data_IF_102621846041
#
_entry.id   IF_102621846041
#
_cell.length_a   1.000
_cell.length_b   1.000
_cell.length_c   1.000
_cell.angle_alpha   90.00
_cell.angle_beta   90.00
_cell.angle_gamma   90.00
#
_symmetry.space_group_name_H-M   'P 1'
#
loop_
_entity.id
_entity.type
_entity.pdbx_description
1 polymer ?
#
# COMPACT_ATOMS: atom_id res chain seq x y z
N UNK A 1 17.45 34.10 28.38
CA UNK A 1 17.53 35.17 27.59
C UNK A 1 19.74 35.21 27.37
N UNK A 2 19.40 33.54 25.93
CA UNK A 2 20.76 33.74 25.58
C UNK A 2 20.72 34.26 23.89
N UNK A 3 21.45 35.33 23.95
CA UNK A 3 21.81 35.57 22.73
C UNK A 3 22.94 34.58 21.75
N UNK A 4 21.99 34.12 21.03
CA UNK A 4 22.94 32.75 20.07
C UNK A 4 23.34 33.98 18.95
N UNK A 5 24.18 34.99 18.73
CA UNK A 5 25.10 35.46 18.03
C UNK A 5 26.31 34.24 17.14
N UNK A 6 25.58 32.92 17.14
CA UNK A 6 26.46 32.38 15.79
C UNK A 6 26.10 32.48 14.31
N UNK A 7 27.36 33.58 13.90
CA UNK A 7 27.25 33.61 12.35
C UNK A 7 27.22 32.14 11.60
N UNK A 8 26.65 31.69 10.95
CA UNK A 8 26.85 31.19 10.13
C UNK A 8 27.63 31.08 8.98
N UNK A 9 28.45 30.02 8.39
CA UNK A 9 29.16 30.52 7.30
C UNK A 9 28.48 30.46 6.17
N UNK A 10 28.23 30.63 4.86
CA UNK A 10 27.91 30.37 3.79
C UNK A 10 28.14 29.32 3.66
N UNK A 11 27.00 28.53 3.09
CA UNK A 11 27.08 26.98 2.92
C UNK A 11 27.88 26.75 1.13
N UNK A 12 28.69 25.64 0.63
CA UNK A 12 29.28 25.34 -0.62
C UNK A 12 27.98 26.03 -1.61
N UNK A 13 28.34 26.83 -2.96
CA UNK A 13 27.63 26.98 -3.93
C UNK A 13 26.72 25.80 -4.57
N UNK A 14 25.74 25.57 -5.15
CA UNK A 14 25.23 23.87 -5.36
C UNK A 14 24.64 24.69 -6.69
N UNK A 15 24.14 23.72 -7.47
CA UNK A 15 23.56 23.64 -8.81
C UNK A 15 21.43 23.79 -8.90
N UNK A 16 21.05 24.78 -8.98
CA UNK A 16 19.74 24.88 -8.60
C UNK A 16 19.17 24.04 -10.20
N UNK A 17 20.14 23.99 -11.31
CA UNK A 17 18.85 24.03 -12.74
C UNK A 17 19.04 22.58 -13.81
N UNK A 18 19.47 21.37 -12.50
CA UNK A 18 19.23 20.57 -13.22
C UNK A 18 17.20 20.15 -12.62
N UNK A 19 16.48 19.50 -13.69
CA UNK A 19 15.02 19.27 -13.00
C UNK A 19 14.94 17.92 -11.91
N UNK A 20 15.26 17.91 -10.91
CA UNK A 20 14.78 16.89 -9.83
C UNK A 20 16.05 17.24 -9.37
N UNK A 21 16.96 17.82 -9.29
CA UNK A 21 18.18 17.96 -8.56
C UNK A 21 17.57 18.30 -6.95
N UNK A 22 17.00 17.33 -6.47
CA UNK A 22 16.97 17.91 -4.96
C UNK A 22 17.90 16.93 -4.15
N UNK A 23 18.51 17.62 -2.98
CA UNK A 23 19.39 17.02 -2.51
C UNK A 23 20.08 17.94 -0.84
N UNK A 24 20.59 17.66 -0.02
CA UNK A 24 21.07 18.67 1.22
C UNK A 24 22.19 19.22 0.87
N UNK A 25 21.70 20.17 1.30
CA UNK A 25 22.88 21.69 2.20
C UNK A 25 23.38 21.69 3.31
N UNK A 26 24.98 21.56 3.11
CA UNK A 26 25.82 22.06 4.25
C UNK A 26 25.95 23.02 5.09
N UNK A 27 25.61 23.46 6.36
CA UNK A 27 25.56 24.63 6.82
C UNK A 27 26.29 24.96 8.02
N UNK A 28 28.08 25.50 7.58
CA UNK A 28 28.34 25.21 8.48
C UNK A 28 28.96 26.27 9.40
N UNK A 29 28.33 26.40 10.86
CA UNK A 29 28.59 27.78 11.87
C UNK A 29 29.72 28.17 12.22
N UNK A 30 30.29 28.81 13.07
CA UNK A 30 31.98 28.76 13.42
C UNK A 30 32.22 28.46 14.36
N UNK A 31 31.12 27.06 15.72
CA UNK A 31 31.43 26.35 16.66
C UNK A 31 31.69 24.84 15.84
N UNK A 32 31.81 24.78 14.53
CA UNK A 32 31.81 23.48 13.88
C UNK A 32 30.85 22.25 13.60
N UNK A 33 29.80 22.69 14.24
CA UNK A 33 28.96 22.58 13.82
C UNK A 33 28.18 22.29 12.61
N UNK A 34 27.60 20.98 11.98
CA UNK A 34 27.32 21.25 10.39
C UNK A 34 25.63 21.14 11.10
N UNK A 35 24.49 22.09 10.04
CA UNK A 35 23.48 21.57 10.07
C UNK A 35 23.19 21.47 8.72
N UNK A 36 22.25 20.30 8.29
CA UNK A 36 22.08 19.78 7.62
C UNK A 36 20.61 19.78 6.78
N UNK A 37 20.27 20.51 5.33
CA UNK A 37 19.53 21.13 4.83
C UNK A 37 18.74 20.33 3.72
N UNK A 38 17.36 19.61 3.76
CA UNK A 38 16.98 19.49 2.26
C UNK A 38 16.54 20.44 1.52
N UNK A 39 16.52 20.19 0.48
CA UNK A 39 16.11 21.53 -0.50
C UNK A 39 15.38 20.57 -1.90
N UNK A 40 14.18 21.27 -1.72
CA UNK A 40 13.20 20.63 -2.40
C UNK A 40 12.76 21.73 -4.03
N UNK A 41 13.03 21.45 -4.60
CA UNK A 41 12.71 22.52 -6.18
C UNK A 41 11.12 21.82 -6.78
N UNK A 42 10.26 22.82 -6.72
CA UNK A 42 9.48 22.52 -7.99
C UNK A 42 8.97 23.85 -8.44
N UNK A 43 8.79 23.62 -9.63
CA UNK A 43 8.26 24.81 -10.60
C UNK A 43 6.34 25.07 -10.70
N UNK A 44 5.84 26.00 -10.17
CA UNK A 44 4.76 26.68 -9.72
C UNK A 44 3.71 26.37 -10.91
N UNK A 45 2.65 25.95 -11.33
CA UNK A 45 1.70 26.06 -12.03
C UNK A 45 1.97 26.90 -13.17
N UNK A 46 2.19 28.29 -12.88
CA UNK A 46 2.05 29.28 -13.91
C UNK A 46 3.56 29.10 -14.87
N UNK A 47 4.27 28.07 -14.50
CA UNK A 47 5.90 28.36 -15.81
C UNK A 47 6.88 28.64 -15.27
N UNK A 48 6.82 30.03 -14.38
CA UNK A 48 7.39 31.15 -14.42
C UNK A 48 7.88 31.43 -13.21
N UNK A 49 7.82 30.65 -12.39
CA UNK A 49 8.01 30.37 -11.12
C UNK A 49 8.79 29.33 -10.36
N UNK A 50 9.82 28.75 -9.65
CA UNK A 50 10.45 28.32 -9.35
C UNK A 50 10.18 27.99 -7.09
N UNK A 51 9.85 27.64 -6.85
CA UNK A 51 9.53 27.30 -5.72
C UNK A 51 10.38 26.21 -5.07
N UNK A 52 11.15 27.20 -3.89
CA UNK A 52 12.79 26.16 -3.39
C UNK A 52 11.81 26.30 -2.26
N UNK A 53 11.88 24.94 -1.40
CA UNK A 53 11.68 24.64 -0.44
C UNK A 53 12.67 24.02 0.30
N UNK A 54 13.29 25.02 1.67
CA UNK A 54 14.10 24.43 3.09
C UNK A 54 13.38 23.74 4.17
N UNK A 55 14.13 22.21 4.08
CA UNK A 55 13.29 21.65 5.09
C UNK A 55 14.79 21.54 5.91
N UNK A 56 14.95 21.50 7.50
CA UNK A 56 15.68 20.57 8.64
C UNK A 56 15.84 19.01 7.88
N UNK A 57 17.43 18.98 7.76
CA UNK A 57 17.26 17.27 7.21
C UNK A 57 16.51 16.51 8.41
N UNK A 58 16.37 16.61 9.51
CA UNK A 58 15.33 16.23 11.00
C UNK A 58 14.25 16.99 10.96
N UNK A 59 12.95 16.30 10.92
CA UNK A 59 12.02 17.17 11.62
C UNK A 59 11.06 16.08 12.78
N UNK A 60 11.07 16.45 13.66
CA UNK A 60 10.12 15.78 14.99
C UNK A 60 8.59 15.81 14.82
N UNK A 61 7.44 15.01 14.92
CA UNK A 61 6.56 15.27 14.55
C UNK A 61 5.93 14.86 15.27
N UNK A 62 4.89 15.67 16.24
CA UNK A 62 4.36 15.09 17.41
C UNK A 62 2.53 14.64 16.79
N UNK A 63 1.99 13.28 16.49
CA UNK A 63 0.98 13.20 16.25
C UNK A 63 0.09 12.36 17.69
N UNK A 64 1.18 11.92 18.87
CA UNK A 64 0.76 11.64 19.99
C UNK A 64 -0.56 12.60 20.79
N UNK A 65 -1.58 12.40 21.29
CA UNK A 65 -2.60 13.57 22.39
C UNK A 65 -1.85 13.98 23.56
N UNK A 66 -0.31 13.36 23.51
CA UNK A 66 0.10 14.16 24.95
C UNK A 66 1.57 15.20 24.35
N UNK A 67 1.90 15.59 24.99
CA UNK A 67 3.00 16.61 24.98
C UNK A 67 4.11 15.67 25.57
N UNK A 68 4.86 15.47 24.59
CA UNK A 68 6.40 14.75 24.74
C UNK A 68 7.68 15.81 24.99
N UNK A 69 8.75 15.02 25.14
CA UNK A 69 10.49 15.35 25.21
C UNK A 69 11.08 14.51 24.34
N UNK A 70 11.88 15.37 23.76
CA UNK A 70 12.87 14.20 22.82
C UNK A 70 14.61 15.29 23.03
N UNK A 71 15.34 14.30 23.38
CA UNK A 71 16.75 14.70 23.29
C UNK A 71 17.00 13.58 22.47
N UNK A 72 19.11 13.84 21.66
CA UNK A 72 19.37 12.93 21.08
C UNK A 72 20.66 12.30 22.35
N UNK A 73 20.40 10.91 22.11
CA UNK A 73 20.80 10.32 23.64
C UNK A 73 22.71 10.57 22.83
N UNK A 74 23.19 11.26 23.41
CA UNK A 74 24.35 11.28 23.68
C UNK A 74 25.45 10.72 24.82
N UNK A 75 26.82 10.59 24.64
CA UNK A 75 27.45 9.93 25.64
C UNK A 75 27.08 10.22 27.22
N UNK A 76 27.16 9.64 28.21
CA UNK A 76 26.77 9.91 29.42
C UNK A 76 28.24 11.04 30.09
N UNK A 77 29.15 11.50 29.44
CA UNK A 77 29.91 12.79 29.54
C UNK A 77 29.32 13.84 29.01
N UNK A 78 28.03 13.64 28.30
CA UNK A 78 27.32 15.20 27.57
C UNK A 78 26.09 15.59 28.22
N UNK A 79 25.45 17.07 28.17
CA UNK A 79 24.45 16.71 28.84
C UNK A 79 23.18 16.74 27.74
N UNK A 80 22.60 15.76 27.72
CA UNK A 80 21.42 15.48 26.68
C UNK A 80 20.26 17.25 26.63
N UNK A 81 19.91 17.82 25.63
CA UNK A 81 19.12 18.86 25.30
C UNK A 81 17.53 18.60 25.06
N UNK A 82 17.31 18.15 25.90
CA UNK A 82 15.41 17.97 25.77
C UNK A 82 14.89 19.24 24.84
N UNK A 83 13.78 18.66 24.34
CA UNK A 83 13.09 19.84 23.26
C UNK A 83 11.83 19.35 23.21
N UNK A 84 11.00 19.98 23.74
CA UNK A 84 9.40 20.20 23.74
C UNK A 84 8.23 19.97 22.39
N UNK A 85 7.54 18.97 22.57
CA UNK A 85 6.56 19.05 20.96
C UNK A 85 5.55 18.80 21.67
N UNK A 86 4.75 19.65 21.58
CA UNK A 86 2.95 19.68 21.67
C UNK A 86 2.11 18.53 21.01
N UNK A 87 1.58 17.78 21.39
CA UNK A 87 0.48 17.68 19.94
C UNK A 87 0.27 18.57 19.04
N UNK A 88 0.62 17.68 17.85
CA UNK A 88 0.29 18.78 16.67
C UNK A 88 1.37 18.99 16.04
N UNK A 89 2.36 18.94 16.73
CA UNK A 89 3.46 20.08 16.66
C UNK A 89 4.58 19.66 15.59
N UNK A 90 5.46 20.28 14.58
CA UNK A 90 6.55 20.13 14.16
C UNK A 90 7.87 20.49 14.40
N UNK A 91 8.65 20.48 15.09
CA UNK A 91 10.16 20.96 15.60
C UNK A 91 11.39 20.76 14.70
N UNK A 92 12.21 21.42 14.27
CA UNK A 92 13.45 21.06 13.49
C UNK A 92 14.27 20.20 14.32
N UNK A 93 14.80 19.00 14.24
CA UNK A 93 15.89 18.58 15.11
C UNK A 93 16.91 18.54 14.17
N UNK A 94 18.15 18.48 15.10
CA UNK A 94 19.78 19.03 14.17
C UNK A 94 20.48 18.05 15.53
N UNK A 95 20.37 16.72 14.54
CA UNK A 95 21.80 15.88 15.32
C UNK A 95 23.09 16.24 15.09
N UNK A 96 23.65 15.73 16.50
CA UNK A 96 25.29 16.79 16.43
C UNK A 96 26.12 15.61 15.42
N UNK A 97 25.67 14.41 15.00
CA UNK A 97 26.39 13.33 14.49
C UNK A 97 25.00 12.46 14.07
N UNK A 98 25.38 11.99 12.03
CA UNK A 98 24.14 11.15 11.94
C UNK A 98 24.45 10.07 12.00
N UNK A 99 26.02 9.71 12.05
CA UNK A 99 26.46 7.78 12.12
C UNK A 99 25.82 7.97 13.71
N UNK A 100 25.37 6.45 13.65
CA UNK A 100 24.84 5.65 14.93
C UNK A 100 23.61 6.70 15.57
N UNK A 101 23.13 7.52 15.03
CA UNK A 101 22.08 8.88 15.59
C UNK A 101 20.98 8.16 15.97
N UNK A 102 20.98 8.52 17.82
CA UNK A 102 19.77 7.39 18.44
C UNK A 102 19.46 8.65 19.23
N UNK A 103 17.88 8.40 19.34
CA UNK A 103 16.77 9.71 20.25
C UNK A 103 16.29 8.75 21.64
N UNK A 104 16.03 9.45 22.48
CA UNK A 104 15.46 9.28 23.79
C UNK A 104 14.02 10.17 23.55
N UNK A 105 12.86 9.76 24.01
CA UNK A 105 11.90 10.57 24.05
C UNK A 105 11.21 9.91 25.61
N UNK A 106 10.64 11.29 26.26
CA UNK A 106 9.95 11.12 27.74
C UNK A 106 8.58 12.16 27.81
N UNK A 107 7.88 11.54 28.25
CA UNK A 107 6.91 12.35 28.87
C UNK A 107 7.16 13.52 29.74
N UNK A 108 6.61 14.58 29.14
CA UNK A 108 6.80 15.99 29.70
C UNK A 108 5.99 15.53 31.65
N UNK A 109 5.01 15.18 32.19
CA UNK A 109 4.30 15.11 32.97
C UNK A 109 4.92 14.58 33.98
N UNK A 110 5.39 12.91 33.81
CA UNK A 110 5.90 12.17 34.85
C UNK A 110 7.30 12.29 34.48
N UNK A 111 8.06 12.34 33.58
CA UNK A 111 9.69 12.16 33.22
C UNK A 111 9.87 10.86 32.56
N UNK A 112 9.07 9.98 32.83
CA UNK A 112 9.32 8.36 32.12
C UNK A 112 9.61 8.82 30.47
N UNK A 113 10.92 7.91 30.48
CA UNK A 113 11.71 8.41 29.62
C UNK A 113 12.00 6.63 28.76
N UNK A 114 11.62 6.84 27.64
CA UNK A 114 12.04 5.59 26.88
C UNK A 114 13.45 4.67 26.74
N UNK A 115 13.89 3.53 25.97
CA UNK A 115 14.92 2.92 25.59
C UNK A 115 14.95 4.19 24.53
N UNK A 116 16.64 4.35 24.27
CA UNK A 116 16.83 4.87 22.80
C UNK A 116 16.60 4.13 21.73
N UNK A 117 16.41 4.53 20.44
CA UNK A 117 16.12 3.95 19.03
C UNK A 117 16.42 4.89 17.83
N UNK A 118 16.92 4.48 17.09
CA UNK A 118 17.84 4.85 15.88
C UNK A 118 16.62 5.75 15.13
N UNK A 119 17.53 6.58 14.49
CA UNK A 119 16.53 8.14 13.59
C UNK A 119 16.99 8.26 12.57
N UNK A 120 17.89 7.72 12.15
CA UNK A 120 18.67 7.57 10.90
C UNK A 120 18.67 6.59 9.80
N UNK A 121 17.90 5.75 10.04
CA UNK A 121 17.28 4.89 9.47
C UNK A 121 15.65 4.50 9.20
N UNK A 122 15.24 3.93 8.16
CA UNK A 122 13.76 3.62 7.98
C UNK A 122 12.95 2.91 8.98
N UNK A 123 12.16 2.81 10.05
CA UNK A 123 11.75 2.05 10.08
C UNK A 123 10.19 2.23 11.30
N UNK A 124 9.69 1.47 11.91
CA UNK A 124 8.61 1.47 12.95
C UNK A 124 8.53 0.71 14.18
N UNK A 125 8.76 0.96 15.35
CA UNK A 125 9.24 0.59 16.44
C UNK A 125 7.95 1.23 17.83
N UNK A 126 7.74 0.30 18.55
CA UNK A 126 6.89 0.73 19.59
C UNK A 126 7.63 0.82 21.04
N UNK A 127 7.85 2.11 21.40
CA UNK A 127 8.65 1.91 22.69
C UNK A 127 7.80 2.12 23.80
N UNK A 128 8.70 0.95 25.20
CA UNK A 128 8.06 0.73 26.18
C UNK A 128 7.85 1.99 26.94
N UNK A 129 7.13 2.15 27.63
CA UNK A 129 6.94 3.64 28.48
C UNK A 129 6.64 2.76 29.95
N UNK A 130 7.33 3.10 31.10
CA UNK A 130 6.56 2.37 32.14
C UNK A 130 5.98 3.13 33.09
N UNK A 131 5.00 3.70 32.06
CA UNK A 131 3.69 4.32 33.08
C UNK A 131 3.01 3.82 32.83
N UNK A 132 1.55 3.50 33.60
CA UNK A 132 0.42 3.15 33.94
C UNK A 132 -0.43 2.75 33.04
N UNK A 133 -0.63 4.37 33.00
CA UNK A 133 -2.25 4.81 31.79
C UNK A 133 -1.67 4.87 30.64
N UNK A 134 -0.25 5.13 29.97
CA UNK A 134 0.19 4.83 28.35
C UNK A 134 1.46 4.32 28.87
N UNK A 135 1.47 3.13 29.01
CA UNK A 135 2.72 2.17 28.52
C UNK A 135 3.42 2.12 27.13
N UNK A 136 3.36 2.59 26.19
CA UNK A 136 3.83 2.51 25.22
C UNK A 136 3.70 3.80 24.64
N UNK A 137 4.42 3.84 23.55
CA UNK A 137 4.43 5.02 22.29
C UNK A 137 5.12 5.00 21.40
N UNK A 138 4.15 4.74 20.20
CA UNK A 138 4.35 4.64 18.66
C UNK A 138 5.78 5.62 18.08
N UNK A 139 6.65 4.98 17.28
CA UNK A 139 7.38 5.78 17.05
C UNK A 139 7.89 5.59 15.26
N UNK A 140 7.46 5.95 14.26
CA UNK A 140 7.73 6.10 12.90
C UNK A 140 8.96 6.72 12.49
N UNK A 141 10.19 6.42 11.68
CA UNK A 141 11.23 6.84 11.42
C UNK A 141 10.98 6.81 9.96
N UNK A 142 10.38 8.11 9.18
CA UNK A 142 10.43 7.77 7.50
C UNK A 142 11.48 8.81 7.10
N UNK A 143 12.14 7.67 5.68
CA UNK A 143 13.16 8.51 5.03
C UNK A 143 12.31 9.58 3.99
N UNK A 144 12.89 10.66 3.67
CA UNK A 144 12.87 11.58 2.61
C UNK A 144 13.53 11.20 1.25
N UNK A 145 12.75 11.55 0.26
CA UNK A 145 13.34 11.54 -0.83
C UNK A 145 14.48 12.08 -0.99
N UNK A 146 15.01 13.07 -0.35
CA UNK A 146 16.16 13.69 -0.06
C UNK A 146 17.44 13.43 0.88
N UNK A 147 17.69 12.41 1.55
CA UNK A 147 18.23 12.09 2.07
C UNK A 147 18.05 12.57 3.76
N UNK A 148 16.53 13.01 3.85
CA UNK A 148 16.19 13.48 5.31
C UNK A 148 15.70 12.54 5.84
N UNK A 149 15.23 12.60 7.43
CA UNK A 149 14.54 11.90 8.41
C UNK A 149 13.53 12.52 9.00
N UNK A 150 11.96 11.82 9.03
CA UNK A 150 10.83 12.56 10.01
C UNK A 150 10.30 11.54 10.64
N UNK A 151 11.06 11.59 12.44
CA UNK A 151 10.32 11.25 13.60
C UNK A 151 8.96 11.51 13.57
N UNK A 152 7.97 10.85 13.67
CA UNK A 152 6.58 11.01 13.70
C UNK A 152 6.07 10.15 15.14
N UNK A 153 5.78 11.03 16.24
CA UNK A 153 5.33 9.65 17.36
C UNK A 153 3.59 9.88 16.92
N UNK A 154 3.07 8.83 18.07
CA UNK A 154 1.89 8.80 18.15
C UNK A 154 1.66 8.26 19.08
N UNK A 155 0.30 8.04 19.45
CA UNK A 155 -0.24 7.41 20.90
C UNK A 155 -0.30 5.48 20.09
N UNK A 156 -0.05 4.32 21.39
CA UNK A 156 -0.38 3.01 20.95
C UNK A 156 -1.70 3.03 20.42
N UNK A 157 -1.59 1.83 19.62
CA UNK A 157 -3.00 1.18 19.00
C UNK A 157 -3.03 0.04 18.82
N UNK A 158 -4.09 -1.00 18.90
CA UNK A 158 -4.00 -2.13 18.52
C UNK A 158 -3.61 -2.73 17.41
N UNK A 159 -2.63 -3.53 17.49
CA UNK A 159 -1.75 -3.90 16.17
C UNK A 159 0.02 -3.33 16.11
N UNK A 160 0.10 -2.47 16.76
CA UNK A 160 1.54 -1.85 16.73
C UNK A 160 2.44 -2.42 17.73
N UNK A 161 2.40 -3.53 18.75
CA UNK A 161 3.15 -4.74 19.65
C UNK A 161 3.74 -5.24 17.95
N UNK A 162 5.01 -5.60 17.73
CA UNK A 162 5.64 -6.12 17.04
C UNK A 162 4.54 -7.55 17.20
N UNK A 163 5.00 -7.85 17.95
CA UNK A 163 4.22 -9.56 18.56
C UNK A 163 3.47 -9.86 19.56
N UNK A 164 2.40 -10.05 19.65
CA UNK A 164 1.50 -10.91 20.77
C UNK A 164 1.95 -12.32 21.10
N UNK A 165 2.42 -12.69 22.14
CA UNK A 165 2.86 -14.00 22.72
C UNK A 165 1.25 -14.49 23.02
N UNK A 166 0.79 -15.88 22.94
CA UNK A 166 -0.23 -16.11 23.50
C UNK A 166 0.37 -17.54 23.85
N UNK A 167 0.52 -18.12 25.20
CA UNK A 167 1.20 -19.42 25.88
C UNK A 167 -0.70 -20.47 26.11
N UNK A 168 -0.87 -21.23 24.63
CA UNK A 168 -2.10 -22.26 25.55
C UNK A 168 -1.39 -23.57 25.84
N UNK A 169 -0.31 -23.56 26.57
CA UNK A 169 0.20 -24.79 27.34
C UNK A 169 -0.79 -24.53 28.58
N UNK A 170 -1.00 -25.71 29.26
CA UNK A 170 -1.54 -25.75 30.86
C UNK A 170 -1.00 -25.57 31.41
N UNK A 171 0.55 -26.01 31.72
CA UNK A 171 1.15 -26.20 32.72
C UNK A 171 2.81 -25.66 32.47
N UNK A 172 3.22 -25.34 31.34
CA UNK A 172 4.28 -25.00 30.73
C UNK A 172 4.64 -23.33 30.23
N UNK A 173 5.33 -23.06 31.32
CA UNK A 173 5.93 -21.49 30.96
C UNK A 173 6.79 -21.37 29.91
N UNK A 174 6.50 -19.75 28.98
CA UNK A 174 7.54 -20.02 27.96
C UNK A 174 8.17 -19.12 28.25
N UNK A 175 9.83 -19.14 28.29
CA UNK A 175 10.33 -18.06 28.58
C UNK A 175 10.80 -17.45 27.08
N UNK A 176 10.83 -15.86 27.52
CA UNK A 176 11.39 -15.12 25.98
C UNK A 176 12.28 -13.86 26.23
N UNK A 177 13.10 -13.94 25.39
CA UNK A 177 13.88 -12.35 25.38
C UNK A 177 14.45 -11.72 23.71
N UNK A 178 14.42 -10.64 23.84
CA UNK A 178 15.26 -10.02 22.45
C UNK A 178 16.00 -10.68 22.03
N UNK A 179 17.10 -11.86 21.13
CA UNK A 179 17.99 -12.02 20.42
C UNK A 179 19.10 -11.31 21.09
N UNK A 180 20.39 -11.90 21.69
CA UNK A 180 21.65 -10.92 22.38
C UNK A 180 21.67 -10.28 23.47
N UNK A 181 19.70 -9.97 24.13
CA UNK A 181 19.72 -9.73 25.44
C UNK A 181 19.65 -10.52 26.51
N UNK A 182 20.25 -10.07 27.64
CA UNK A 182 20.38 -11.22 29.14
C UNK A 182 18.82 -11.16 29.68
N UNK A 183 18.12 -10.22 29.19
CA UNK A 183 16.65 -10.07 30.22
C UNK A 183 15.84 -10.68 29.50
N UNK A 184 15.92 -12.34 29.89
CA UNK A 184 14.75 -13.02 29.93
C UNK A 184 13.45 -12.81 30.40
N UNK A 185 12.17 -13.00 29.75
CA UNK A 185 11.22 -12.81 30.20
C UNK A 185 10.32 -14.34 30.48
N UNK A 186 9.15 -14.40 31.38
CA UNK A 186 8.52 -15.63 31.59
C UNK A 186 6.90 -15.09 31.20
N UNK A 187 6.47 -15.86 30.31
CA UNK A 187 5.26 -15.78 29.83
C UNK A 187 4.30 -16.98 30.53
N UNK A 188 3.23 -16.70 31.69
CA UNK A 188 2.55 -18.29 32.34
C UNK A 188 2.08 -18.93 31.57
N UNK A 189 1.80 -20.57 31.44
CA UNK A 189 0.67 -20.95 31.55
C UNK A 189 -0.80 -20.10 31.04
N UNK A 190 -1.39 -20.34 30.08
CA UNK A 190 -3.02 -19.55 29.49
C UNK A 190 -2.56 -18.20 30.23
N UNK A 191 -1.55 -17.85 29.48
CA UNK A 191 -1.85 -16.12 29.48
C UNK A 191 -1.02 -15.37 28.05
N UNK A 192 -0.87 -14.60 27.88
CA UNK A 192 -0.76 -14.06 26.67
C UNK A 192 -0.24 -12.49 27.08
N UNK A 193 1.11 -11.83 26.30
CA UNK A 193 1.57 -10.45 26.60
C UNK A 193 1.99 -9.65 25.37
N UNK A 194 1.11 -8.52 25.16
CA UNK A 194 2.35 -7.71 23.81
C UNK A 194 3.57 -7.32 24.22
N UNK A 195 3.95 -7.88 23.39
CA UNK A 195 6.10 -7.48 23.32
C UNK A 195 6.35 -6.32 22.42
N UNK A 196 7.16 -5.87 23.09
CA UNK A 196 8.01 -4.68 22.26
C UNK A 196 9.30 -5.06 22.60
N UNK A 197 10.48 -4.78 21.56
CA UNK A 197 11.87 -4.60 21.78
C UNK A 197 11.85 -3.53 22.96
N UNK A 198 13.26 -4.67 23.88
CA UNK A 198 13.88 -4.21 24.76
C UNK A 198 14.39 -3.28 24.57
N UNK A 199 15.78 -3.27 23.29
CA UNK A 199 16.25 -2.41 23.20
C UNK A 199 16.38 -2.27 21.24
N UNK A 200 15.54 -1.03 20.89
CA UNK A 200 14.93 -0.96 19.79
C UNK A 200 16.15 -0.70 18.65
N UNK A 201 17.32 -0.40 18.82
CA UNK A 201 18.53 -0.24 18.25
C UNK A 201 19.23 -1.31 17.76
N UNK A 202 19.08 -2.56 18.15
CA UNK A 202 19.67 -3.87 18.53
C UNK A 202 18.42 -4.89 17.50
N UNK A 203 19.08 -5.53 17.04
CA UNK A 203 18.65 -7.14 15.96
C UNK A 203 17.16 -7.38 16.63
N UNK A 204 16.27 -7.20 15.94
CA UNK A 204 14.93 -7.49 16.02
C UNK A 204 14.49 -8.99 16.24
N UNK A 205 15.13 -9.81 16.68
CA UNK A 205 14.53 -11.08 16.95
C UNK A 205 14.07 -11.74 18.23
N UNK A 206 13.10 -12.32 18.17
CA UNK A 206 12.82 -13.14 19.45
C UNK A 206 13.04 -14.56 19.90
N UNK A 207 14.01 -14.28 20.94
CA UNK A 207 14.57 -16.29 21.19
C UNK A 207 13.57 -16.48 22.13
N UNK A 208 12.86 -17.69 21.76
CA UNK A 208 11.90 -18.47 22.85
C UNK A 208 12.41 -19.52 23.45
N UNK A 209 12.73 -19.98 24.54
CA UNK A 209 12.85 -21.10 25.55
C UNK A 209 11.79 -21.71 25.77
N UNK A 210 11.53 -23.19 25.84
CA UNK A 210 10.89 -23.82 26.22
C UNK A 210 11.57 -25.24 26.61
N UNK A 211 11.35 -25.37 28.51
CA UNK A 211 12.37 -26.20 29.20
C UNK A 211 13.64 -25.51 29.08
N UNK A 212 14.53 -27.14 28.05
CA UNK A 212 15.55 -27.25 27.89
C UNK A 212 16.16 -26.55 26.30
N UNK A 213 15.05 -26.25 25.59
CA UNK A 213 15.01 -26.16 24.11
C UNK A 213 15.24 -24.30 24.30
N UNK A 214 15.75 -23.84 22.89
CA UNK A 214 16.06 -22.21 22.85
C UNK A 214 15.82 -22.53 21.02
N UNK A 215 14.77 -22.10 20.72
CA UNK A 215 14.50 -21.18 19.33
C UNK A 215 14.75 -20.03 18.81
N UNK A 216 15.09 -19.69 17.96
CA UNK A 216 15.54 -17.61 17.26
C UNK A 216 14.02 -18.39 16.58
N UNK A 217 13.20 -16.97 16.73
CA UNK A 217 12.07 -16.82 15.97
C UNK A 217 12.04 -15.78 15.28
N UNK A 218 11.58 -15.85 13.56
CA UNK A 218 11.75 -14.30 12.91
C UNK A 218 10.12 -14.61 13.20
N UNK A 219 9.85 -13.32 12.83
CA UNK A 219 8.11 -12.56 13.20
C UNK A 219 7.64 -12.56 11.80
N UNK A 220 7.95 -13.77 10.93
CA UNK A 220 7.24 -14.31 9.62
C UNK A 220 6.02 -15.37 9.70
N UNK A 221 5.35 -15.46 9.16
CA UNK A 221 4.09 -16.69 9.56
C UNK A 221 4.74 -17.46 9.02
N UNK A 222 4.59 -18.83 10.01
CA UNK A 222 5.48 -19.65 9.71
C UNK A 222 5.16 -20.88 11.21
N UNK A 223 4.93 -22.31 10.88
CA UNK A 223 4.95 -23.19 11.87
C UNK A 223 6.00 -23.73 12.39
N UNK A 224 6.27 -24.32 13.61
CA UNK A 224 7.12 -25.12 13.79
C UNK A 224 6.73 -26.22 15.39
N UNK A 225 7.97 -26.51 15.76
CA UNK A 225 7.95 -27.99 16.61
C UNK A 225 9.62 -27.52 17.96
N UNK A 226 8.59 -27.21 19.30
CA UNK A 226 9.72 -27.34 20.06
C UNK A 226 10.03 -28.58 20.45
N UNK A 227 10.70 -29.52 20.29
CA UNK A 227 11.08 -30.94 20.61
C UNK A 227 11.61 -30.81 22.02
N UNK A 228 11.19 -31.21 22.58
CA UNK A 228 11.49 -30.78 24.15
C UNK A 228 12.31 -32.75 24.27
N UNK A 229 13.27 -32.83 25.11
CA UNK A 229 13.50 -33.53 25.74
C UNK A 229 12.65 -34.86 26.18
N UNK A 230 11.36 -34.79 26.60
CA UNK A 230 10.69 -35.05 27.79
C UNK A 230 9.48 -35.91 26.86
N UNK A 231 9.81 -36.13 25.28
CA UNK A 231 8.68 -36.57 24.40
C UNK A 231 7.24 -36.09 24.36
N UNK A 232 7.26 -34.65 24.90
CA UNK A 232 5.88 -33.78 24.81
C UNK A 232 6.60 -32.68 23.36
N UNK A 233 6.22 -32.42 22.52
CA UNK A 233 6.24 -31.37 21.64
C UNK A 233 6.03 -30.36 22.01
N UNK A 234 5.90 -29.30 21.80
CA UNK A 234 5.59 -27.91 22.52
C UNK A 234 5.36 -27.09 20.13
N UNK A 235 3.64 -27.40 20.27
CA UNK A 235 3.95 -26.42 18.83
C UNK A 235 3.93 -24.96 18.66
N UNK A 236 4.11 -24.25 17.75
CA UNK A 236 4.21 -22.80 17.57
C UNK A 236 3.73 -22.75 16.02
N UNK A 237 2.95 -21.84 16.18
CA UNK A 237 2.17 -20.59 15.26
C UNK A 237 2.28 -19.18 14.60
N UNK A 238 2.60 -18.69 13.59
CA UNK A 238 3.17 -17.45 13.50
C UNK A 238 1.68 -17.08 12.39
N UNK A 239 0.90 -16.24 12.86
CA UNK A 239 0.04 -15.70 12.00
C UNK A 239 -0.51 -14.34 12.13
N UNK A 240 -1.54 -13.69 11.44
CA UNK A 240 -1.51 -12.43 11.17
C UNK A 240 -2.97 -12.42 11.98
N UNK A 241 -3.56 -11.67 13.23
CA UNK A 241 -4.68 -11.06 13.42
C UNK A 241 -5.38 -10.06 13.37
N UNK A 242 -5.77 -9.45 12.02
CA UNK A 242 -5.67 -8.00 11.58
C UNK A 242 -4.45 -7.77 11.77
N UNK A 243 -4.35 -6.35 11.95
CA UNK A 243 -2.93 -5.86 12.36
C UNK A 243 -1.82 -6.44 13.04
N UNK A 244 -2.55 -7.37 14.05
CA UNK A 244 -1.32 -7.56 15.29
C UNK A 244 -1.00 -9.02 14.23
N UNK A 245 0.35 -9.25 14.43
CA UNK A 245 1.34 -10.44 14.90
C UNK A 245 1.11 -11.30 15.87
N UNK A 246 0.48 -12.80 15.84
CA UNK A 246 0.59 -13.45 16.69
C UNK A 246 1.49 -14.77 16.42
N UNK A 247 1.99 -14.49 18.29
CA UNK A 247 2.57 -16.21 18.17
C UNK A 247 2.65 -17.08 19.11
N UNK A 248 1.89 -17.99 18.76
CA UNK A 248 1.05 -18.89 19.61
C UNK A 248 1.79 -20.52 20.03
N UNK A 249 1.64 -20.36 21.22
CA UNK A 249 2.27 -21.77 21.97
C UNK A 249 0.67 -22.95 22.02
N UNK A 250 1.20 -23.93 21.56
CA UNK A 250 0.40 -24.84 21.73
C UNK A 250 0.46 -26.68 21.96
N UNK A 251 -0.01 -27.31 23.13
CA UNK A 251 0.29 -29.08 22.62
C UNK A 251 -0.32 -29.63 22.01
N UNK A 252 -1.64 -29.19 21.07
CA UNK A 252 -2.04 -29.60 20.44
C UNK A 252 -1.76 -28.99 18.50
N UNK A 253 -1.46 -30.34 17.41
CA UNK A 253 -1.48 -29.84 16.34
C UNK A 253 -2.83 -29.40 15.42
N UNK A 254 -3.68 -29.95 16.13
CA UNK A 254 -5.33 -29.55 15.90
C UNK A 254 -5.55 -28.17 15.93
N UNK A 255 -4.95 -27.40 16.78
CA UNK A 255 -5.14 -25.94 16.99
C UNK A 255 -4.07 -25.28 16.31
N UNK A 256 -3.07 -25.11 15.94
CA UNK A 256 -1.61 -25.05 15.05
C UNK A 256 -2.38 -25.28 13.29
N UNK A 257 -2.99 -26.46 12.75
CA UNK A 257 -3.30 -26.34 11.73
C UNK A 257 -4.90 -26.05 11.68
N UNK A 258 -5.51 -25.96 12.60
CA UNK A 258 -6.73 -24.78 12.82
C UNK A 258 -6.41 -23.35 12.07
N UNK A 259 -5.42 -23.14 13.13
CA UNK A 259 -5.01 -21.40 13.08
C UNK A 259 -4.34 -20.65 11.53
N UNK A 260 -3.14 -22.14 10.90
CA UNK A 260 -2.29 -21.96 9.91
C UNK A 260 -3.06 -22.07 8.46
N UNK A 261 -4.71 -23.04 8.41
CA UNK A 261 -4.98 -23.61 7.32
C UNK A 261 -6.60 -22.81 7.19
N UNK A 262 -6.99 -21.76 8.00
CA UNK A 262 -8.20 -21.01 7.72
C UNK A 262 -7.63 -20.07 6.44
N UNK A 263 -8.44 -20.09 5.65
CA UNK A 263 -7.81 -19.11 4.44
C UNK A 263 -8.33 -17.88 4.10
N UNK A 264 -9.08 -17.27 5.59
CA UNK A 264 -9.32 -15.92 6.13
C UNK A 264 -7.85 -15.45 6.92
N UNK A 265 -7.32 -15.70 6.79
CA UNK A 265 -5.46 -15.03 7.84
C UNK A 265 -5.18 -14.71 6.48
N UNK A 266 -5.24 -14.55 5.14
CA UNK A 266 -4.84 -13.60 4.60
C UNK A 266 -6.62 -12.46 4.43
N UNK A 267 -6.65 -11.86 4.69
CA UNK A 267 -7.91 -10.38 4.95
C UNK A 267 -9.14 -10.67 3.88
N UNK A 268 -9.74 -11.19 3.91
CA UNK A 268 -10.78 -11.48 2.93
C UNK A 268 -11.45 -9.77 2.56
N UNK A 269 -11.54 -9.42 1.83
CA UNK A 269 -11.65 -7.97 1.78
C UNK A 269 -13.54 -7.90 1.59
N UNK A 270 -14.29 -7.86 2.94
CA UNK A 270 -14.97 -8.07 3.02
C UNK A 270 -16.22 -6.89 2.42
N UNK A 271 -15.84 -6.12 1.84
CA UNK A 271 -16.62 -4.86 1.54
C UNK A 271 -16.06 -4.32 0.20
N UNK A 272 -16.94 -4.11 -0.56
CA UNK A 272 -16.69 -4.04 -1.92
C UNK A 272 -17.69 -2.78 -2.78
N UNK A 273 -16.94 -2.09 -3.56
CA UNK A 273 -17.60 -1.14 -4.39
C UNK A 273 -17.58 -0.84 -5.88
N UNK A 274 -18.32 -1.59 -6.69
CA UNK A 274 -17.98 -1.28 -8.17
C UNK A 274 -18.41 -0.32 -9.06
N UNK A 275 -17.85 0.54 -9.74
CA UNK A 275 -18.50 1.80 -10.82
C UNK A 275 -17.83 1.07 -12.02
N UNK A 276 -19.04 1.05 -12.74
CA UNK A 276 -18.87 1.04 -14.60
C UNK A 276 -20.07 2.44 -14.75
N UNK A 277 -18.83 3.15 -15.91
CA UNK A 277 -19.20 3.61 -16.66
C UNK A 277 -18.96 3.69 -18.01
N UNK A 278 -20.08 3.32 -19.00
CA UNK A 278 -20.02 3.26 -20.05
C UNK A 278 -19.40 3.56 -20.74
N UNK A 279 -19.55 5.28 -21.45
CA UNK A 279 -18.90 6.09 -22.06
C UNK A 279 -18.88 7.41 -21.15
N UNK A 280 -17.48 8.35 -20.84
CA UNK A 280 -17.74 9.69 -20.63
C UNK A 280 -17.54 10.79 -21.10
N UNK A 281 -17.43 11.87 -21.45
CA UNK A 281 -16.83 12.89 -21.91
C UNK A 281 -16.70 13.95 -21.04
N UNK A 282 -15.37 14.70 -21.76
CA UNK A 282 -15.02 15.87 -20.90
C UNK A 282 -14.64 16.68 -21.81
N UNK A 283 -14.96 18.17 -21.61
CA UNK A 283 -15.00 19.09 -23.37
C UNK A 283 -14.41 20.31 -22.09
N UNK A 284 -13.34 21.01 -22.64
CA UNK A 284 -12.45 21.89 -22.19
C UNK A 284 -12.88 22.94 -22.93
N UNK A 285 -13.20 23.79 -22.70
CA UNK A 285 -13.41 25.07 -22.84
C UNK A 285 -13.02 26.64 -22.72
N UNK A 286 -12.30 27.57 -23.03
CA UNK A 286 -11.96 28.64 -23.58
C UNK A 286 -13.38 29.49 -22.86
N UNK A 287 -13.45 30.19 -21.85
CA UNK A 287 -15.05 31.13 -21.24
C UNK A 287 -14.70 32.31 -21.49
N UNK A 288 -13.34 32.87 -22.25
CA UNK A 288 -13.26 33.87 -22.51
C UNK A 288 -13.47 34.24 -24.08
N UNK A 289 -12.74 33.25 -25.17
CA UNK A 289 -12.92 33.54 -26.32
C UNK A 289 -14.10 31.99 -26.88
N UNK A 290 -14.62 31.56 -26.20
CA UNK A 290 -16.08 30.52 -26.29
C UNK A 290 -15.58 29.75 -27.29
N UNK A 291 -14.37 29.09 -27.58
CA UNK A 291 -14.49 27.75 -28.10
C UNK A 291 -13.71 26.86 -27.58
N UNK A 292 -13.64 25.51 -28.02
CA UNK A 292 -13.83 24.55 -27.70
C UNK A 292 -11.75 24.52 -27.48
N UNK A 293 -11.65 23.49 -26.82
CA UNK A 293 -10.12 23.79 -26.69
C UNK A 293 -9.72 21.89 -27.23
N UNK A 294 -10.50 21.29 -26.31
CA UNK A 294 -9.70 19.76 -26.12
C UNK A 294 -11.40 19.25 -25.77
N UNK A 295 -11.44 18.04 -26.52
CA UNK A 295 -12.05 17.01 -25.91
C UNK A 295 -11.75 16.13 -25.12
N UNK A 296 -11.89 15.46 -24.13
CA UNK A 296 -11.44 14.20 -23.86
C UNK A 296 -12.61 13.10 -23.82
N UNK A 297 -12.63 11.77 -24.15
CA UNK A 297 -13.58 10.89 -24.32
C UNK A 297 -12.51 9.14 -23.66
N UNK A 298 -13.32 9.01 -22.85
CA UNK A 298 -13.30 7.18 -21.99
C UNK A 298 -14.96 6.98 -22.77
N UNK A 299 -13.91 6.04 -23.93
CA UNK A 299 -15.54 4.83 -24.12
C UNK A 299 -15.11 3.54 -23.86
N UNK A 300 -16.43 2.78 -23.99
CA UNK A 300 -16.76 1.58 -23.93
C UNK A 300 -15.16 0.30 -24.61
N UNK A 301 -14.95 -0.64 -24.33
CA UNK A 301 -14.46 -1.77 -25.22
C UNK A 301 -14.61 -2.07 -26.58
N UNK A 302 -14.07 -2.17 -27.47
CA UNK A 302 -14.78 -3.09 -28.51
C UNK A 302 -15.41 -4.58 -28.22
N UNK A 303 -16.52 -4.36 -29.24
CA UNK A 303 -17.71 -5.69 -28.82
C UNK A 303 -16.91 -7.07 -29.06
N UNK A 304 -16.59 -8.06 -28.62
CA UNK A 304 -16.00 -9.40 -28.64
C UNK A 304 -17.26 -10.05 -28.29
N UNK A 305 -17.07 -11.46 -29.32
CA UNK A 305 -17.71 -12.53 -29.27
C UNK A 305 -16.74 -13.50 -28.32
N UNK A 306 -17.03 -14.38 -27.21
CA UNK A 306 -16.44 -15.44 -26.80
C UNK A 306 -17.36 -16.82 -26.70
N UNK A 307 -17.06 -17.69 -27.21
CA UNK A 307 -17.33 -19.34 -26.96
C UNK A 307 -17.20 -19.57 -25.80
N UNK A 308 -18.41 -19.93 -24.92
CA UNK A 308 -18.26 -20.26 -23.22
C UNK A 308 -18.37 -21.54 -23.42
N UNK A 309 -17.69 -22.52 -23.12
CA UNK A 309 -17.96 -23.66 -22.47
C UNK A 309 -17.85 -23.49 -20.97
N UNK A 310 -17.95 -25.08 -20.36
CA UNK A 310 -18.05 -25.20 -18.61
C UNK A 310 -16.60 -24.19 -17.78
N UNK A 311 -15.66 -24.69 -18.44
CA UNK A 311 -14.37 -24.47 -17.63
C UNK A 311 -13.39 -23.57 -18.61
N UNK A 312 -13.99 -23.01 -19.45
CA UNK A 312 -12.86 -21.80 -20.35
C UNK A 312 -13.83 -21.07 -21.30
N UNK A 313 -13.21 -19.65 -21.40
CA UNK A 313 -13.80 -18.82 -22.34
C UNK A 313 -13.03 -18.37 -22.93
N UNK A 314 -12.78 -18.95 -24.53
CA UNK A 314 -11.89 -18.54 -25.43
C UNK A 314 -12.73 -17.77 -26.43
N UNK A 315 -11.80 -16.14 -27.15
CA UNK A 315 -12.13 -15.63 -27.84
C UNK A 315 -12.26 -16.28 -29.08
N UNK A 316 -13.32 -15.78 -30.06
CA UNK A 316 -13.26 -15.87 -31.55
C UNK A 316 -12.05 -15.28 -32.30
N UNK A 317 -11.66 -15.77 -33.49
CA UNK A 317 -11.31 -15.51 -34.55
C UNK A 317 -11.47 -13.78 -35.18
N UNK A 318 -10.82 -13.03 -35.51
CA UNK A 318 -11.27 -11.29 -35.63
C UNK A 318 -12.62 -11.76 -36.80
N UNK A 319 -12.51 -12.23 -37.95
CA UNK A 319 -12.91 -12.67 -38.97
C UNK A 319 -14.38 -12.87 -38.57
N UNK A 320 -14.01 -13.59 -37.64
CA UNK A 320 -15.58 -14.42 -37.37
C UNK A 320 -16.65 -13.82 -36.17
N UNK A 321 -15.49 -12.89 -35.32
CA UNK A 321 -16.23 -11.85 -34.48
C UNK A 321 -17.02 -10.46 -34.85
N UNK A 322 -16.51 -10.33 -35.97
CA UNK A 322 -16.73 -9.15 -36.96
C UNK A 322 -18.42 -9.54 -37.63
N UNK A 323 -17.86 -10.40 -38.28
CA UNK A 323 -19.01 -11.18 -39.33
C UNK A 323 -20.43 -11.41 -38.30
N UNK A 324 -20.34 -11.86 -37.21
CA UNK A 324 -21.51 -11.93 -35.64
C UNK A 324 -21.81 -10.71 -35.75
N UNK A 325 -21.00 -9.77 -34.99
CA UNK A 325 -21.51 -8.14 -34.44
C UNK A 325 -22.54 -7.61 -35.80
N UNK A 326 -22.20 -7.80 -37.11
CA UNK A 326 -22.35 -7.35 -38.19
C UNK A 326 -23.81 -8.09 -38.21
N UNK A 327 -23.89 -9.08 -38.42
CA UNK A 327 -25.38 -10.19 -37.93
C UNK A 327 -26.12 -9.84 -36.77
N UNK A 328 -25.62 -9.18 -35.85
CA UNK A 328 -26.16 -9.22 -34.64
C UNK A 328 -26.29 -7.86 -34.68
N UNK A 329 -26.22 -6.62 -35.37
CA UNK A 329 -26.69 -5.14 -35.51
C UNK A 329 -27.82 -5.76 -36.37
N UNK A 330 -28.19 -6.34 -37.09
CA UNK A 330 -29.38 -7.00 -38.09
C UNK A 330 -30.20 -7.52 -37.28
N UNK A 331 -29.99 -8.12 -36.58
CA UNK A 331 -31.23 -8.77 -35.55
C UNK A 331 -31.69 -8.05 -34.29
N UNK A 332 -31.10 -7.16 -33.81
CA UNK A 332 -31.06 -5.92 -32.56
C UNK A 332 -32.17 -5.01 -33.68
N UNK A 333 -31.69 -4.61 -34.75
CA UNK A 333 -32.55 -3.65 -35.81
C UNK A 333 -33.83 -4.13 -35.82
N UNK A 334 -34.02 -5.30 -36.37
CA UNK A 334 -35.04 -6.40 -36.60
C UNK A 334 -36.07 -6.52 -35.39
N UNK A 335 -35.13 -7.03 -34.41
CA UNK A 335 -36.76 -7.07 -32.71
C UNK A 335 -36.69 -5.33 -32.64
N UNK A 336 -36.17 -4.74 -32.53
CA UNK A 336 -36.81 -3.89 -32.51
C UNK A 336 -38.08 -2.70 -33.46
N UNK A 337 -38.27 -3.05 -34.57
CA UNK A 337 -38.34 -2.70 -36.04
C UNK A 337 -39.67 -3.82 -35.25
N UNK A 338 -39.73 -5.19 -35.11
CA UNK A 338 -40.82 -5.88 -35.14
C UNK A 338 -40.69 -6.83 -33.99
N UNK A 339 -41.23 -6.09 -32.44
CA UNK A 339 -40.97 -6.67 -31.12
C UNK A 339 -42.21 -7.80 -30.77
N UNK A 340 -43.11 -8.22 -31.73
CA UNK A 340 -44.04 -8.82 -31.43
C UNK A 340 -44.14 -10.22 -32.48
N UNK A 341 -43.15 -9.93 -33.75
CA UNK A 341 -43.17 -10.58 -34.84
C UNK A 341 -42.45 -12.42 -34.73
N UNK A 342 -43.12 -13.52 -34.50
CA UNK A 342 -42.64 -14.52 -33.95
C UNK A 342 -41.81 -15.23 -35.40
N UNK A 343 -41.83 -14.87 -36.51
CA UNK A 343 -41.46 -15.20 -37.94
C UNK A 343 -39.70 -14.27 -37.60
N UNK A 344 -39.72 -12.96 -37.09
CA UNK A 344 -38.45 -12.78 -37.03
C UNK A 344 -38.11 -12.81 -35.74
N UNK A 345 -38.54 -13.44 -34.61
CA UNK A 345 -38.05 -13.48 -33.13
C UNK A 345 -37.48 -15.06 -33.64
N UNK A 346 -37.92 -16.21 -34.79
CA UNK A 346 -37.33 -17.35 -34.89
C UNK A 346 -36.13 -17.38 -36.41
N UNK A 347 -36.18 -16.05 -37.01
CA UNK A 347 -34.94 -15.41 -37.62
C UNK A 347 -33.41 -16.43 -37.58
N UNK A 348 -32.96 -17.13 -38.85
CA UNK A 348 -32.05 -17.70 -38.34
C UNK A 348 -31.13 -16.88 -39.80
N UNK A 349 -29.83 -16.08 -38.78
CA UNK A 349 -28.80 -15.48 -39.49
C UNK A 349 -27.91 -16.49 -39.95
N UNK A 350 -27.09 -16.05 -41.27
CA UNK A 350 -25.75 -16.96 -41.70
C UNK A 350 -24.78 -16.44 -41.81
N UNK A 351 -23.67 -17.02 -41.52
CA UNK A 351 -22.45 -16.88 -41.81
C UNK A 351 -21.73 -17.45 -42.70
N UNK A 352 -20.73 -16.91 -43.09
CA UNK A 352 -19.72 -18.27 -44.30
C UNK A 352 -19.12 -19.30 -43.43
N UNK A 353 -19.18 -19.53 -42.25
CA UNK A 353 -18.17 -20.47 -41.77
C UNK A 353 -19.20 -21.26 -41.19
N UNK A 354 -20.80 -20.71 -40.77
CA UNK A 354 -21.29 -21.46 -39.69
C UNK A 354 -23.05 -21.17 -40.76
N UNK A 355 -23.86 -22.44 -40.65
CA UNK A 355 -24.95 -22.45 -41.95
C UNK A 355 -25.89 -22.25 -41.53
N UNK A 356 -26.29 -21.92 -40.14
CA UNK A 356 -27.70 -21.13 -38.88
C UNK A 356 -27.07 -20.48 -37.91
N UNK A 357 -27.65 -19.58 -37.82
CA UNK A 357 -27.32 -18.59 -36.18
C UNK A 357 -28.48 -18.10 -35.81
N UNK A 358 -28.69 -18.58 -34.74
CA UNK A 358 -29.82 -17.95 -33.50
C UNK A 358 -29.38 -16.92 -32.76
N UNK A 359 -29.91 -16.06 -32.54
CA UNK A 359 -29.03 -14.55 -31.40
C UNK A 359 -30.27 -14.68 -30.49
N UNK A 360 -30.08 -14.64 -29.01
CA UNK A 360 -31.08 -14.51 -28.09
C UNK A 360 -29.92 -13.32 -26.90
N UNK A 361 -30.59 -12.62 -26.93
CA UNK A 361 -29.91 -11.21 -26.14
C UNK A 361 -28.66 -10.72 -26.89
N UNK A 362 -27.71 -11.14 -25.43
CA UNK A 362 -26.30 -11.10 -25.89
C UNK A 362 -25.95 -12.37 -26.37
N UNK A 363 -26.34 -13.04 -26.45
CA UNK A 363 -25.78 -14.94 -26.54
C UNK A 363 -26.54 -14.94 -28.20
N UNK A 364 -25.62 -16.23 -28.61
CA UNK A 364 -25.78 -16.45 -30.02
C UNK A 364 -25.30 -18.16 -29.97
N UNK A 365 -26.53 -18.81 -30.81
CA UNK A 365 -25.98 -20.43 -30.88
C UNK A 365 -25.75 -20.53 -32.44
N UNK A 366 -24.16 -20.93 -32.45
CA UNK A 366 -23.85 -21.27 -33.91
C UNK A 366 -24.32 -23.05 -34.56
N UNK A 367 -24.65 -23.06 -35.44
CA UNK A 367 -24.63 -24.65 -36.12
C UNK A 367 -23.68 -24.32 -37.24
N UNK A 368 -22.49 -25.56 -37.28
CA UNK A 368 -21.47 -25.85 -38.03
C UNK A 368 -22.26 -26.52 -39.40
N UNK A 369 -21.41 -26.80 -40.53
CA UNK A 369 -21.82 -27.83 -41.65
C UNK A 369 -22.29 -28.86 -41.04
N UNK A 370 -21.66 -29.65 -40.00
CA UNK A 370 -21.59 -30.58 -39.35
C UNK A 370 -22.32 -30.82 -38.42
N UNK A 371 -23.51 -30.37 -38.60
CA UNK A 371 -24.37 -30.06 -37.15
C UNK A 371 -24.03 -29.91 -35.51
N UNK A 372 -22.58 -29.44 -35.44
CA UNK A 372 -21.89 -28.93 -34.32
C UNK A 372 -22.91 -27.68 -33.58
N UNK A 373 -23.40 -27.46 -32.30
CA UNK A 373 -23.83 -26.61 -31.94
C UNK A 373 -23.08 -25.56 -31.13
N UNK A 374 -21.94 -24.89 -30.97
CA UNK A 374 -21.23 -24.00 -30.10
C UNK A 374 -22.13 -22.17 -29.77
N UNK A 375 -22.32 -22.56 -28.06
CA UNK A 375 -22.82 -21.01 -27.44
C UNK A 375 -21.75 -19.89 -27.57
N UNK A 376 -22.22 -19.17 -28.28
CA UNK A 376 -21.27 -17.76 -28.18
C UNK A 376 -22.04 -16.35 -27.34
N UNK A 377 -21.13 -15.75 -26.22
CA UNK A 377 -21.65 -14.56 -25.17
C UNK A 377 -20.73 -13.32 -26.27
N UNK A 378 -21.63 -12.13 -26.15
CA UNK A 378 -21.32 -10.91 -26.67
C UNK A 378 -21.00 -10.60 -25.55
N UNK A 379 -19.58 -9.67 -25.41
CA UNK A 379 -19.01 -9.01 -24.41
C UNK A 379 -18.35 -7.68 -24.29
N UNK A 380 -18.80 -6.65 -23.37
CA UNK A 380 -18.49 -5.03 -23.93
C UNK A 380 -18.00 -5.04 -22.46
N UNK A 381 -16.76 -4.24 -22.77
CA UNK A 381 -16.82 -3.96 -21.19
C UNK A 381 -16.40 -2.34 -21.32
N UNK A 382 -17.21 -1.77 -19.77
CA UNK A 382 -17.60 -0.42 -19.43
C UNK A 382 -16.31 0.50 -19.68
N UNK A 383 -16.28 1.69 -20.20
CA UNK A 383 -15.21 2.29 -20.46
C UNK A 383 -14.07 2.95 -19.50
N UNK A 384 -15.06 3.21 -18.18
CA UNK A 384 -14.19 3.04 -16.57
C UNK A 384 -15.03 2.41 -16.13
N UNK A 385 -13.96 1.67 -15.30
CA UNK A 385 -14.46 0.51 -14.42
C UNK A 385 -13.59 0.96 -12.90
N UNK A 386 -14.59 0.83 -11.77
CA UNK A 386 -13.19 1.17 -10.85
C UNK A 386 -13.98 -0.27 -9.70
N UNK A 387 -13.06 -0.50 -9.53
CA UNK A 387 -13.28 -1.78 -8.16
C UNK A 387 -12.71 -1.09 -7.28
N UNK A 388 -13.35 -0.71 -5.72
CA UNK A 388 -12.47 -0.71 -4.05
C UNK A 388 -13.41 -1.57 -3.59
N UNK A 389 -12.23 -1.79 -2.86
CA UNK A 389 -12.34 -3.45 -2.11
C UNK A 389 -11.48 -3.12 -0.75
N UNK A 390 -12.22 -3.24 0.30
CA UNK A 390 -11.52 -3.26 1.47
C UNK A 390 -11.89 -3.84 3.06
N UNK A 391 -10.94 -4.13 3.92
CA UNK A 391 -11.49 -4.55 5.16
C UNK A 391 -10.45 -3.62 6.13
N UNK A 392 -10.81 -4.66 7.15
CA UNK A 392 -9.92 -3.37 8.48
C UNK A 392 -8.70 -2.62 8.05
N UNK A 393 -7.88 -4.02 7.67
CA UNK A 393 -6.71 -3.46 7.77
C UNK A 393 -6.04 -3.44 6.18
N UNK A 394 -6.40 -3.61 5.02
CA UNK A 394 -6.39 -3.53 3.98
C UNK A 394 -7.20 -2.98 3.16
N UNK A 395 -6.87 -2.21 2.05
CA UNK A 395 -7.85 -1.55 1.15
C UNK A 395 -6.87 -2.28 -0.62
N UNK A 396 -7.73 -2.42 -1.40
CA UNK A 396 -7.28 -2.34 -2.95
C UNK A 396 -8.04 -1.77 -3.64
N UNK A 397 -7.45 -0.99 -4.56
CA UNK A 397 -8.13 0.41 -5.42
C UNK A 397 -8.09 -0.20 -6.92
N UNK A 398 -8.46 -0.53 -8.19
CA UNK A 398 -8.17 -1.24 -9.20
C UNK A 398 -9.36 -0.42 -10.19
N UNK A 399 -8.70 -0.07 -11.10
CA UNK A 399 -8.99 0.96 -12.17
C UNK A 399 -8.92 0.25 -13.68
N UNK A 400 -9.91 0.23 -14.17
CA UNK A 400 -9.87 -0.58 -15.47
C UNK A 400 -10.55 0.67 -16.67
N UNK A 401 -9.46 1.10 -17.74
CA UNK A 401 -9.79 2.24 -18.85
C UNK A 401 -9.63 1.85 -19.73
N UNK A 402 -10.56 1.63 -20.69
CA UNK A 402 -10.68 0.25 -21.70
C UNK A 402 -10.30 1.18 -23.26
N UNK A 403 -10.85 2.35 -24.06
CA UNK A 403 -10.73 3.59 -24.58
C UNK A 403 -10.57 4.98 -24.46
N UNK A 404 -9.40 5.50 -24.55
CA UNK A 404 -9.11 6.82 -24.64
C UNK A 404 -9.04 7.71 -25.83
N UNK A 405 -9.73 8.63 -26.17
CA UNK A 405 -9.55 9.54 -27.14
C UNK A 405 -9.19 11.14 -26.51
N UNK A 406 -7.97 11.89 -27.13
CA UNK A 406 -8.04 13.48 -26.59
C UNK A 406 -8.14 13.74 -27.94
N UNK A 407 -9.08 15.18 -28.04
CA UNK A 407 -9.41 15.01 -29.46
C UNK A 407 -8.98 17.05 -29.31
N UNK A 408 -7.89 17.73 -30.07
CA UNK A 408 -7.66 19.17 -30.02
C UNK A 408 -8.51 20.09 -31.12
N UNK A 409 -10.03 20.55 -30.09
CA UNK A 409 -10.92 21.33 -31.04
C UNK A 409 -10.57 22.78 -31.76
N UNK A 410 -9.01 22.88 -31.53
CA UNK A 410 -8.77 24.14 -32.16
C UNK A 410 -9.22 24.35 -33.39
N UNK A 411 -9.81 25.33 -33.81
CA UNK A 411 -9.74 25.85 -35.26
C UNK A 411 -9.17 25.46 -36.31
N UNK A 412 -7.76 25.40 -36.17
CA UNK A 412 -7.00 25.09 -36.97
C UNK A 412 -5.59 24.46 -36.30
N UNK A 413 -5.93 23.67 -35.44
CA UNK A 413 -5.44 22.17 -34.98
C UNK A 413 -4.69 21.36 -35.39
N UNK A 414 -3.11 21.41 -35.89
CA UNK A 414 -1.79 20.69 -36.99
C UNK A 414 -2.37 19.53 -36.33
N UNK A 415 -2.40 19.01 -35.06
CA UNK A 415 -2.70 17.59 -34.79
C UNK A 415 -4.82 17.43 -34.16
N UNK A 416 -5.45 17.15 -35.04
CA UNK A 416 -6.70 17.15 -34.64
C UNK A 416 -6.96 15.93 -33.68
N UNK A 417 -6.60 14.91 -33.37
CA UNK A 417 -6.26 13.75 -32.89
C UNK A 417 -4.38 13.90 -31.80
N UNK A 418 -4.89 13.83 -30.82
CA UNK A 418 -3.59 14.25 -29.93
C UNK A 418 -3.24 13.22 -29.38
N UNK A 419 -4.36 12.12 -28.61
CA UNK A 419 -3.80 10.79 -28.37
C UNK A 419 -5.37 10.01 -28.84
N UNK A 420 -4.60 8.51 -29.33
CA UNK A 420 -5.79 7.76 -29.33
C UNK A 420 -4.66 6.35 -29.60
N UNK A 421 -4.54 6.04 -28.29
CA UNK A 421 -3.38 4.72 -28.54
C UNK A 421 -4.59 3.45 -29.51
N UNK A 422 -4.06 3.05 -29.99
CA UNK A 422 -3.97 2.25 -31.24
C UNK A 422 -3.31 0.72 -30.45
N UNK A 423 -4.18 -0.07 -30.09
CA UNK A 423 -2.98 -1.23 -29.62
C UNK A 423 -2.55 -2.29 -31.04
N UNK A 424 -0.76 -2.15 -30.53
CA UNK A 424 -0.55 -3.17 -31.42
C UNK A 424 -0.74 -3.88 -32.04
N UNK A 425 -0.85 -4.78 -32.78
CA UNK A 425 -1.07 -6.05 -33.58
C UNK A 425 0.10 -6.81 -32.78
N UNK A 426 1.27 -6.18 -32.01
CA UNK A 426 2.37 -7.29 -31.53
C UNK A 426 2.14 -7.65 -30.21
N UNK A 427 1.04 -8.52 -29.92
CA UNK A 427 0.92 -9.21 -28.24
C UNK A 427 -0.08 -10.10 -28.81
N UNK A 428 -0.32 -11.49 -29.00
CA UNK A 428 -0.62 -12.57 -29.16
C UNK A 428 -1.34 -13.03 -27.95
N UNK A 429 -1.50 -12.49 -26.72
CA UNK A 429 -1.64 -12.75 -25.97
C UNK A 429 -2.11 -11.72 -25.09
N UNK A 430 -3.49 -11.34 -24.86
CA UNK A 430 -4.21 -11.12 -23.46
C UNK A 430 -5.38 -10.93 -23.92
N UNK A 431 -6.26 -12.08 -23.07
CA UNK A 431 -7.55 -11.95 -23.25
C UNK A 431 -7.91 -11.94 -21.85
#
# INVERSE_FOLDING_TARGET
MEQHDAVSKWSEGFSLDVIKSTGMASCKVSNDRTYMICIDIVTSSFGMTKILTLTPSTVVINKSTIEIEVAEALPKTEQERWRLVKPEEIIPFWPSNMEGAVMHVRYTHNRISSTAFAFNQKHRTLLRMDDEERPALQVEVIATDFDGFRVVFGDYKIGDSPVLLVNCLKYVPIAFCQANDVRTQVLPPLHYVYYTWIDPTKSQALVVACRDQSVSIELNPLCGVLETNDRQSVYYAIFHDGPQTVLLFAEETNLIEAVTNIPSLGESMNQHIQIGIRDIGIAIIDDIARNDLFYISIGKSKEIWMETSKSHIKPLSHNLNKHLDEQYELYFKDQNAHPNDEDFANKKYRIDEHRDVSFDDYTAELTDHQGHRVLVKRQVLDGLWIGFAWSTSNAAFHVRINRVQIDNEHEFALFPVVLNPIVSKAAGTDI
#
